data_IF_242291015655
#
_entry.id   IF_242291015655
#
_cell.length_a   1.000
_cell.length_b   1.000
_cell.length_c   1.000
_cell.angle_alpha   90.00
_cell.angle_beta   90.00
_cell.angle_gamma   90.00
#
_symmetry.space_group_name_H-M   'P 1'
#
loop_
_entity.id
_entity.type
_entity.pdbx_description
1 polymer ?
#
# COMPACT_ATOMS: atom_id res chain seq x y z
N UNK A 1 -0.23 30.86 33.20
CA UNK A 1 1.71 31.29 32.72
C UNK A 1 1.46 30.57 31.26
N UNK A 2 1.87 31.18 30.21
CA UNK A 2 1.74 30.89 28.64
C UNK A 2 3.12 30.74 28.62
N UNK A 3 3.48 29.49 28.08
CA UNK A 3 4.52 28.82 27.58
C UNK A 3 4.80 30.21 26.16
N UNK A 4 6.34 30.11 26.47
CA UNK A 4 6.86 30.84 25.33
C UNK A 4 6.99 30.33 23.91
N UNK A 5 6.91 31.73 22.75
CA UNK A 5 6.32 30.83 21.39
C UNK A 5 7.11 30.12 20.82
N UNK A 6 8.34 30.39 21.13
CA UNK A 6 9.22 29.25 20.47
C UNK A 6 8.93 27.98 20.85
N UNK A 7 8.43 27.81 22.27
CA UNK A 7 8.16 26.37 22.75
C UNK A 7 7.28 25.45 21.87
N UNK A 8 6.35 26.74 22.29
CA UNK A 8 5.04 26.26 21.10
C UNK A 8 5.22 25.55 19.94
N UNK A 9 5.93 26.55 18.69
CA UNK A 9 6.19 26.38 17.65
C UNK A 9 7.26 24.78 17.65
N UNK A 10 7.97 24.69 18.72
CA UNK A 10 8.58 23.24 18.56
C UNK A 10 8.23 21.91 18.79
N UNK A 11 6.82 22.18 19.40
CA UNK A 11 5.94 20.91 20.12
C UNK A 11 4.92 20.57 18.69
N UNK A 12 4.44 21.97 18.35
CA UNK A 12 3.62 21.47 16.76
C UNK A 12 4.54 20.95 15.72
N UNK A 13 6.18 21.06 15.34
CA UNK A 13 6.79 20.44 14.47
C UNK A 13 7.14 19.02 14.76
N UNK A 14 6.99 18.95 15.91
CA UNK A 14 7.61 17.37 16.61
C UNK A 14 6.34 16.70 15.94
N UNK A 15 4.92 16.77 16.93
CA UNK A 15 3.86 16.21 16.77
C UNK A 15 3.55 16.28 15.18
N UNK A 16 3.74 17.04 14.10
CA UNK A 16 3.82 16.89 12.82
C UNK A 16 4.12 15.87 12.27
N UNK A 17 5.67 16.36 12.64
CA UNK A 17 6.66 14.97 12.37
C UNK A 17 6.22 13.88 12.66
N UNK A 18 5.95 13.13 13.69
CA UNK A 18 5.30 12.45 14.64
C UNK A 18 4.07 11.53 13.28
N UNK A 19 3.02 12.27 13.33
CA UNK A 19 1.80 12.06 12.34
C UNK A 19 2.34 11.68 11.71
N UNK A 20 2.51 12.27 10.57
CA UNK A 20 3.69 12.07 9.64
C UNK A 20 4.48 10.57 9.23
N UNK A 21 5.26 10.14 10.14
CA UNK A 21 5.73 9.27 10.44
C UNK A 21 4.37 7.53 10.85
N UNK A 22 3.86 8.07 11.37
CA UNK A 22 2.55 6.88 11.69
C UNK A 22 1.67 6.83 10.41
N UNK A 23 1.57 8.05 9.85
CA UNK A 23 0.69 7.48 8.54
C UNK A 23 1.32 6.78 7.33
N UNK A 24 2.58 6.97 7.15
CA UNK A 24 3.60 6.14 6.34
C UNK A 24 3.61 4.84 7.12
N UNK A 25 3.65 4.53 8.17
CA UNK A 25 3.68 3.36 8.72
C UNK A 25 2.53 2.73 8.63
N UNK A 26 1.55 3.21 8.90
CA UNK A 26 0.20 2.52 8.84
C UNK A 26 -0.05 2.13 7.25
N UNK A 27 0.55 3.06 6.12
CA UNK A 27 0.35 2.66 4.72
C UNK A 27 1.13 1.41 4.47
N UNK A 28 2.34 1.37 5.01
CA UNK A 28 3.37 1.06 4.75
C UNK A 28 3.12 -0.89 5.01
N UNK A 29 2.73 -0.74 5.99
CA UNK A 29 2.12 -2.15 7.17
C UNK A 29 0.83 -3.00 6.43
N UNK A 30 -0.19 -1.83 5.14
CA UNK A 30 -0.73 -2.69 4.46
C UNK A 30 -0.18 -3.20 2.96
N UNK A 31 0.81 -2.97 2.54
CA UNK A 31 2.10 -3.45 1.65
C UNK A 31 2.47 -4.72 2.33
N UNK A 32 2.96 -4.35 3.44
CA UNK A 32 3.40 -5.72 4.39
C UNK A 32 2.50 -7.17 4.58
N UNK A 33 1.48 -6.61 5.17
CA UNK A 33 0.47 -7.11 4.94
C UNK A 33 -0.06 -8.11 4.27
N UNK A 34 -0.44 -7.39 3.13
CA UNK A 34 -0.73 -8.02 1.37
C UNK A 34 0.48 -8.55 1.35
N UNK A 35 1.82 -8.30 1.20
CA UNK A 35 2.91 -8.71 0.31
C UNK A 35 3.39 -10.12 1.18
N UNK A 36 3.69 -9.86 2.20
CA UNK A 36 4.67 -10.88 3.29
C UNK A 36 3.66 -11.84 3.79
N UNK A 37 2.37 -11.62 4.44
CA UNK A 37 1.53 -12.42 4.99
C UNK A 37 0.71 -13.30 3.94
N UNK A 38 -0.20 -12.58 3.29
CA UNK A 38 -1.11 -12.76 1.62
C UNK A 38 -0.34 -13.63 0.55
N UNK A 39 1.10 -13.13 0.85
CA UNK A 39 1.50 -14.26 -0.56
C UNK A 39 2.93 -14.92 -0.40
N UNK A 40 3.57 -13.96 0.28
CA UNK A 40 4.74 -15.11 0.89
C UNK A 40 4.77 -16.06 1.61
N UNK A 41 4.06 -15.62 2.80
CA UNK A 41 3.93 -16.25 4.12
C UNK A 41 3.23 -16.54 5.06
N UNK A 42 2.11 -17.14 5.45
CA UNK A 42 1.78 -18.57 4.82
C UNK A 42 1.65 -18.61 3.17
N UNK A 43 1.09 -17.45 2.96
CA UNK A 43 0.01 -17.17 1.25
C UNK A 43 -0.73 -17.99 1.17
N UNK A 44 -1.88 -17.03 0.91
CA UNK A 44 -3.22 -17.50 1.00
C UNK A 44 -4.01 -18.13 -0.25
N UNK A 45 -4.88 -18.98 0.42
CA UNK A 45 -4.92 -19.62 -1.03
C UNK A 45 -6.10 -19.20 -2.28
N UNK A 46 -7.16 -18.34 -1.55
CA UNK A 46 -8.06 -17.65 -2.69
C UNK A 46 -7.05 -16.63 -3.51
N UNK A 47 -5.89 -15.69 -3.00
CA UNK A 47 -4.71 -14.76 -3.81
C UNK A 47 -3.80 -16.37 -4.96
N UNK A 48 -3.97 -17.50 -4.74
CA UNK A 48 -3.43 -18.30 -5.26
C UNK A 48 -4.38 -18.54 -6.66
N UNK A 49 -5.72 -18.84 -5.87
CA UNK A 49 -6.49 -18.82 -6.85
C UNK A 49 -7.01 -17.64 -7.79
N UNK A 50 -6.54 -16.47 -7.48
CA UNK A 50 -6.95 -15.47 -7.84
C UNK A 50 -5.77 -15.88 -9.18
N UNK A 51 -4.65 -15.76 -9.08
CA UNK A 51 -3.60 -15.61 -9.80
C UNK A 51 -3.32 -16.58 -10.83
N UNK A 52 -4.20 -17.84 -10.22
CA UNK A 52 -4.72 -19.51 -11.02
C UNK A 52 -5.40 -18.90 -12.28
N UNK A 53 -6.40 -18.13 -12.36
CA UNK A 53 -7.30 -17.79 -13.10
C UNK A 53 -7.16 -16.64 -14.73
N UNK A 54 -5.23 -16.17 -14.46
CA UNK A 54 -4.87 -15.00 -14.81
C UNK A 54 -4.89 -15.85 -16.63
N UNK A 55 -4.51 -15.67 -17.47
CA UNK A 55 -4.39 -16.00 -18.77
C UNK A 55 -3.30 -16.11 -19.40
N UNK A 56 -2.80 -17.68 -19.93
CA UNK A 56 -1.32 -17.96 -20.43
C UNK A 56 -0.43 -18.14 -19.04
N UNK A 57 -1.01 -18.24 -17.49
CA UNK A 57 0.19 -18.11 -16.84
C UNK A 57 -0.13 -20.08 -16.78
N UNK A 58 1.22 -20.59 -16.86
CA UNK A 58 0.98 -21.86 -16.67
C UNK A 58 1.12 -22.53 -14.80
N UNK A 59 0.39 -23.42 -14.60
CA UNK A 59 0.05 -23.88 -13.16
C UNK A 59 1.26 -23.49 -12.36
N UNK A 60 2.45 -24.45 -12.53
CA UNK A 60 3.62 -24.27 -12.21
C UNK A 60 4.22 -22.83 -11.73
N UNK A 61 3.68 -21.91 -12.29
CA UNK A 61 4.89 -20.69 -12.24
C UNK A 61 3.53 -19.54 -11.19
N UNK A 62 2.47 -19.93 -10.76
CA UNK A 62 1.43 -19.23 -10.09
C UNK A 62 1.66 -19.25 -8.81
N UNK A 63 2.76 -20.03 -8.07
CA UNK A 63 3.31 -20.13 -6.58
C UNK A 63 4.50 -18.89 -7.10
N UNK A 64 5.21 -19.04 -7.82
CA UNK A 64 6.57 -18.12 -7.91
C UNK A 64 6.03 -16.56 -8.50
N UNK A 65 5.06 -16.91 -8.80
CA UNK A 65 4.75 -15.17 -9.79
C UNK A 65 4.05 -14.51 -8.09
N UNK A 66 3.10 -15.14 -7.72
CA UNK A 66 2.50 -14.53 -6.08
C UNK A 66 3.40 -14.14 -5.07
N UNK A 67 4.73 -14.96 -5.09
CA UNK A 67 5.57 -14.69 -4.25
C UNK A 67 6.11 -13.21 -5.17
N UNK A 68 6.95 -13.44 -6.08
CA UNK A 68 7.16 -12.47 -6.80
C UNK A 68 6.71 -11.21 -6.54
N UNK A 69 5.34 -11.12 -6.56
CA UNK A 69 4.35 -10.24 -6.76
C UNK A 69 4.52 -9.79 -5.05
N UNK A 70 4.72 -10.85 -3.68
CA UNK A 70 4.40 -10.12 -2.24
C UNK A 70 5.66 -9.49 -2.14
N UNK A 71 6.86 -10.06 -2.92
CA UNK A 71 8.07 -9.40 -2.45
C UNK A 71 8.27 -7.94 -3.13
N UNK A 72 7.86 -7.74 -4.04
CA UNK A 72 7.96 -6.75 -4.92
C UNK A 72 6.83 -5.41 -3.73
N UNK A 73 5.44 -6.46 -3.59
CA UNK A 73 4.58 -5.41 -2.14
C UNK A 73 5.65 -4.86 -0.77
N UNK A 74 6.38 -5.61 -0.59
CA UNK A 74 7.10 -5.74 0.56
C UNK A 74 8.31 -4.61 0.61
N UNK A 75 8.87 -4.32 -0.64
CA UNK A 75 9.57 -3.75 -1.30
C UNK A 75 8.76 -2.04 -1.40
N UNK A 76 7.64 -2.15 -1.60
CA UNK A 76 7.06 -1.05 -2.17
C UNK A 76 6.52 -0.52 -0.29
N UNK A 77 6.47 -1.29 0.29
CA UNK A 77 6.29 -0.78 1.75
C UNK A 77 6.99 -0.10 2.43
N UNK A 78 8.37 -0.98 1.97
CA UNK A 78 10.05 -0.33 2.46
C UNK A 78 10.08 1.26 1.84
N UNK A 79 9.78 1.40 0.31
CA UNK A 79 9.78 2.43 -0.23
C UNK A 79 9.22 3.38 0.57
N UNK A 80 7.66 3.05 0.59
CA UNK A 80 6.74 4.35 1.54
C UNK A 80 6.89 4.41 2.80
N UNK A 81 7.75 3.74 3.81
CA UNK A 81 8.39 4.13 5.11
C UNK A 81 9.58 5.19 5.00
N UNK A 82 10.17 4.67 3.87
CA UNK A 82 11.24 5.76 3.74
C UNK A 82 11.06 7.43 3.37
N UNK A 83 9.96 7.17 2.93
CA UNK A 83 9.17 8.98 2.60
C UNK A 83 10.00 9.36 1.11
N UNK A 84 10.86 8.33 0.67
CA UNK A 84 11.54 9.15 -0.59
C UNK A 84 10.82 8.85 -1.66
N UNK A 85 10.65 10.22 -2.42
CA UNK A 85 9.89 10.51 -3.52
C UNK A 85 8.60 9.83 -3.26
N UNK A 86 7.63 10.17 -2.59
CA UNK A 86 6.32 9.97 -2.07
C UNK A 86 5.52 10.00 -3.06
N UNK A 87 5.52 11.53 -3.82
CA UNK A 87 4.61 11.30 -5.19
C UNK A 87 5.03 9.90 -6.22
N UNK A 88 6.09 9.81 -6.06
CA UNK A 88 6.15 8.31 -7.53
C UNK A 88 5.98 7.18 -6.38
N UNK A 89 6.04 7.04 -4.91
CA UNK A 89 5.23 6.03 -4.47
C UNK A 89 3.90 5.54 -4.49
N UNK A 90 3.45 6.80 -4.65
CA UNK A 90 1.99 6.84 -4.71
C UNK A 90 1.44 6.52 -5.45
N UNK A 91 1.87 7.15 -7.23
CA UNK A 91 1.38 6.95 -8.34
C UNK A 91 1.62 4.94 -8.54
N UNK A 92 2.80 4.33 -8.44
CA UNK A 92 3.37 2.98 -8.10
C UNK A 92 2.00 2.33 -7.55
N UNK A 93 1.75 2.84 -6.23
CA UNK A 93 0.78 2.22 -5.20
C UNK A 93 -0.57 2.07 -6.24
N UNK A 94 -0.95 3.06 -6.92
CA UNK A 94 -2.12 3.62 -7.20
C UNK A 94 -2.64 2.72 -8.56
N UNK A 95 -1.11 2.60 -9.71
CA UNK A 95 -1.34 1.50 -10.68
C UNK A 95 -1.19 0.42 -10.22
N UNK A 96 -0.73 -0.18 -9.37
CA UNK A 96 -0.69 -1.51 -8.60
C UNK A 96 -2.42 -1.65 -7.89
N UNK A 97 -2.71 -1.06 -7.36
CA UNK A 97 -3.78 -1.17 -6.81
C UNK A 97 -5.10 -1.54 -7.94
N UNK A 98 -5.23 -0.28 -8.53
CA UNK A 98 -5.71 -0.41 -9.97
C UNK A 98 -5.64 -1.99 -10.31
N UNK A 99 -3.97 -2.15 -11.08
CA UNK A 99 -3.66 -3.24 -11.72
C UNK A 99 -4.51 -4.99 -10.70
N UNK A 100 -4.41 -4.88 -9.70
CA UNK A 100 -5.14 -6.25 -9.08
C UNK A 100 -6.17 -6.39 -9.00
N UNK A 101 -6.98 -4.86 -9.09
CA UNK A 101 -8.74 -4.90 -9.13
C UNK A 101 -9.25 -5.26 -10.62
N UNK A 102 -8.83 -4.78 -11.35
CA UNK A 102 -8.81 -4.46 -12.98
C UNK A 102 -8.56 -6.49 -12.65
N UNK A 103 -7.39 -7.03 -12.79
CA UNK A 103 -6.74 -8.18 -13.07
C UNK A 103 -8.05 -9.09 -12.35
N UNK A 104 -8.39 -8.80 -10.80
CA UNK A 104 -9.21 -9.91 -10.20
C UNK A 104 -10.66 -9.93 -10.95
N UNK A 105 -10.58 -8.25 -11.22
CA UNK A 105 -12.90 -8.70 -11.82
C UNK A 105 -12.78 -8.89 -13.27
N UNK A 106 -11.19 -8.68 -13.89
CA UNK A 106 -11.52 -9.22 -15.03
C UNK A 106 -11.33 -11.07 -15.51
N UNK A 107 -10.42 -11.10 -14.60
CA UNK A 107 -9.91 -12.49 -14.91
C UNK A 107 -10.62 -13.82 -13.92
N UNK A 108 -11.25 -13.04 -13.11
CA UNK A 108 -11.30 -14.16 -11.52
C UNK A 108 -12.73 -13.30 -10.69
N UNK A 109 -13.85 -13.03 -11.39
CA UNK A 109 -14.55 -12.46 -11.02
C UNK A 109 -15.42 -13.39 -9.90
N UNK A 110 -15.40 -14.99 -10.14
CA UNK A 110 -15.91 -15.60 -9.06
C UNK A 110 -15.12 -16.29 -8.13
N UNK A 111 -13.97 -15.57 -8.11
CA UNK A 111 -13.27 -15.76 -6.29
C UNK A 111 -13.84 -14.65 -6.12
N UNK A 112 -13.95 -13.43 -6.09
CA UNK A 112 -14.12 -12.49 -5.55
C UNK A 112 -15.76 -12.23 -4.86
N UNK A 113 -15.71 -12.64 -3.60
CA UNK A 113 -17.14 -12.61 -2.93
C UNK A 113 -18.26 -11.65 -3.12
N UNK A 114 -16.99 -9.90 -2.63
CA UNK A 114 -17.93 -9.45 -2.63
C UNK A 114 -17.20 -7.53 -3.51
N UNK A 115 -17.40 -7.46 -4.86
CA UNK A 115 -16.59 -6.80 -5.34
C UNK A 115 -16.55 -5.33 -5.00
N UNK A 116 -17.72 -4.42 -4.47
CA UNK A 116 -18.22 -3.34 -3.99
C UNK A 116 -17.50 -2.92 -2.43
N UNK A 117 -17.44 -3.93 -2.07
CA UNK A 117 -16.18 -3.89 -0.46
C UNK A 117 -15.01 -3.78 -1.25
N UNK A 118 -14.74 -4.54 -1.65
CA UNK A 118 -13.09 -4.95 -2.44
C UNK A 118 -13.17 -3.26 -3.48
N UNK A 119 -13.43 -2.75 -3.90
CA UNK A 119 -12.91 -1.70 -4.86
C UNK A 119 -13.16 -0.28 -3.50
N UNK A 120 -14.35 -0.45 -2.64
CA UNK A 120 -14.46 0.67 -1.70
C UNK A 120 -13.35 1.07 -0.88
N UNK A 121 -12.83 -0.02 0.08
CA UNK A 121 -11.23 -0.74 0.36
C UNK A 121 -10.30 0.32 -0.13
N UNK A 122 -10.37 -0.29 -1.45
CA UNK A 122 -8.78 0.09 -2.37
C UNK A 122 -8.97 1.69 -2.67
N UNK A 123 -10.24 2.11 -2.91
CA UNK A 123 -10.53 3.87 -3.19
C UNK A 123 -10.09 4.85 -2.09
N UNK A 124 -10.67 4.31 -0.44
CA UNK A 124 -10.09 4.88 0.38
C UNK A 124 -8.56 4.43 0.70
N UNK A 125 -7.88 3.28 -0.05
CA UNK A 125 -6.45 3.26 0.65
C UNK A 125 -5.68 4.30 -0.41
N UNK A 126 -6.32 4.28 -1.92
CA UNK A 126 -5.78 5.19 -2.49
C UNK A 126 -5.52 6.49 -1.94
N UNK A 127 -6.93 7.02 -1.55
CA UNK A 127 -7.03 8.44 -0.81
C UNK A 127 -5.88 8.82 -0.14
N UNK A 128 -5.70 7.79 1.22
CA UNK A 128 -4.86 7.82 2.30
C UNK A 128 -3.37 7.76 1.49
N UNK A 129 -3.01 6.96 0.61
CA UNK A 129 -1.88 7.02 0.32
C UNK A 129 -1.26 8.32 -0.64
N UNK A 130 -2.73 8.86 -1.08
CA UNK A 130 -2.27 10.69 -1.57
C UNK A 130 -1.93 11.55 -0.50
N UNK A 131 -2.53 11.30 0.25
CA UNK A 131 -2.77 12.26 1.70
C UNK A 131 -0.93 11.87 2.69
N UNK A 132 -0.75 10.81 2.41
CA UNK A 132 1.00 10.60 3.07
C UNK A 132 1.44 11.32 2.05
N UNK A 133 1.51 11.07 0.63
CA UNK A 133 2.45 11.25 -0.86
C UNK A 133 2.91 13.10 -0.15
N UNK A 134 1.48 14.30 -0.09
CA UNK A 134 1.27 15.61 -0.02
C UNK A 134 2.01 15.68 1.28
N UNK A 135 1.45 15.52 2.36
CA UNK A 135 1.99 15.60 3.22
C UNK A 135 3.33 15.27 3.52
N UNK A 136 3.95 14.42 2.76
CA UNK A 136 5.54 14.20 3.02
C UNK A 136 6.62 14.92 1.74
N UNK A 137 5.79 15.73 0.82
CA UNK A 137 6.21 16.57 -0.41
C UNK A 137 6.35 17.78 0.43
N UNK A 138 5.17 18.45 1.10
CA UNK A 138 5.21 19.32 2.27
C UNK A 138 5.95 19.79 3.60
N UNK A 139 6.50 18.78 4.01
CA UNK A 139 7.68 18.12 4.77
C UNK A 139 8.95 18.38 4.09
N UNK A 140 9.50 17.74 3.03
CA UNK A 140 10.59 18.12 2.30
C UNK A 140 10.79 19.23 2.01
N UNK A 141 9.72 19.95 1.83
CA UNK A 141 9.74 21.49 1.44
C UNK A 141 10.02 22.75 2.27
N UNK A 142 10.05 22.20 3.37
CA UNK A 142 10.20 23.22 5.13
C UNK A 142 11.44 22.82 5.27
#
# INVERSE_FOLDING_TARGET
MSLPAKLQGRHVVREQTGLGGAARGAVALVWFYEGWWCKVWPGRADQRAIVGDVPFLPAWAVTTALVAIGLAEVALGLWVLSGRRAWAAALVQTVLVGGFNAGGLLFSPGQIDEPGRLLTQNLAFVALVWMVAESSAKAAAR
#
